data_IF_915894919334
#
_entry.id   IF_915894919334
#
_cell.length_a   1.000
_cell.length_b   1.000
_cell.length_c   1.000
_cell.angle_alpha   90.00
_cell.angle_beta   90.00
_cell.angle_gamma   90.00
#
_symmetry.space_group_name_H-M   'P 1'
#
loop_
_entity.id
_entity.type
_entity.pdbx_description
1 polymer ?
#
# COMPACT_ATOMS: atom_id res chain seq x y z
N UNK A 1 -2.39 12.93 -10.76
CA UNK A 1 -2.07 11.87 -9.85
C UNK A 1 -1.02 11.01 -10.73
N UNK A 2 0.06 10.58 -9.96
CA UNK A 2 0.61 9.55 -10.09
C UNK A 2 0.01 8.38 -10.69
N UNK A 3 -0.18 7.52 -11.73
CA UNK A 3 -0.64 6.46 -12.43
C UNK A 3 0.34 5.47 -11.57
N UNK A 4 -0.77 3.99 -10.81
CA UNK A 4 -0.04 3.12 -10.68
C UNK A 4 -0.10 2.40 -11.46
N UNK A 5 0.54 1.46 -12.05
CA UNK A 5 0.73 0.28 -13.45
C UNK A 5 0.19 -1.12 -12.75
N UNK A 6 -0.49 -1.44 -13.50
CA UNK A 6 -1.21 -3.30 -13.29
C UNK A 6 0.12 -4.00 -13.13
N UNK A 7 0.41 -5.03 -11.94
CA UNK A 7 1.51 -6.19 -11.94
C UNK A 7 0.97 -6.95 -12.03
N UNK A 8 2.00 -7.63 -13.33
CA UNK A 8 1.65 -8.73 -13.70
C UNK A 8 1.45 -9.95 -13.10
N UNK A 9 1.80 -10.08 -11.59
CA UNK A 9 2.43 -10.68 -10.84
C UNK A 9 1.01 -11.41 -9.82
N UNK A 10 0.41 -9.75 -9.50
CA UNK A 10 -0.80 -10.22 -8.82
C UNK A 10 -2.27 -10.26 -9.73
N UNK A 11 -3.35 -10.61 -8.98
CA UNK A 11 -4.78 -10.60 -9.47
C UNK A 11 -5.45 -9.68 -8.40
N UNK A 12 -5.85 -8.37 -9.15
CA UNK A 12 -6.53 -7.46 -7.86
C UNK A 12 -7.47 -8.06 -7.24
N UNK A 13 -8.80 -9.02 -7.66
CA UNK A 13 -9.61 -10.04 -6.79
C UNK A 13 -9.25 -10.60 -6.00
N UNK A 14 -7.90 -11.21 -6.05
CA UNK A 14 -7.09 -12.11 -4.79
C UNK A 14 -6.96 -11.03 -3.79
N UNK A 15 -6.79 -9.43 -4.02
CA UNK A 15 -6.84 -8.65 -3.09
C UNK A 15 -8.23 -8.32 -1.86
N UNK A 16 -9.39 -8.05 -3.24
CA UNK A 16 -10.71 -8.28 -2.60
C UNK A 16 -11.00 -9.15 -1.04
N UNK A 17 -10.90 -10.35 -1.94
CA UNK A 17 -10.95 -11.50 -1.68
C UNK A 17 -10.34 -12.13 -0.44
N UNK A 18 -9.22 -11.88 -0.26
CA UNK A 18 -8.30 -11.65 0.96
C UNK A 18 -8.65 -10.71 2.24
N UNK A 19 -8.80 -9.32 1.87
CA UNK A 19 -9.12 -8.05 2.95
C UNK A 19 -10.38 -7.83 2.71
N UNK A 20 -11.45 -7.83 2.06
CA UNK A 20 -13.06 -7.57 1.50
C UNK A 20 -12.51 -6.09 1.23
N UNK A 21 -13.97 -5.43 1.22
CA UNK A 21 -13.65 -3.85 0.95
C UNK A 21 -12.86 -3.65 1.77
N UNK A 22 -11.94 -3.06 1.49
CA UNK A 22 -10.85 -1.79 2.30
C UNK A 22 -10.26 -1.10 1.54
N UNK A 23 -10.08 0.02 1.57
CA UNK A 23 -9.39 1.25 1.32
C UNK A 23 -7.51 1.00 1.52
N UNK A 24 -7.37 0.56 -0.05
CA UNK A 24 -5.78 0.31 -0.44
C UNK A 24 -5.07 1.50 -0.56
N UNK A 25 -3.26 1.57 -0.13
CA UNK A 25 -2.49 2.59 -0.96
C UNK A 25 -2.05 2.30 -2.43
N UNK A 26 -2.09 1.11 -3.02
CA UNK A 26 -2.25 0.45 -4.46
C UNK A 26 -3.60 -0.03 -4.61
N UNK A 27 -4.90 0.71 -5.20
CA UNK A 27 -6.17 0.74 -5.73
C UNK A 27 -6.42 -0.35 -6.94
N UNK A 28 -5.09 -0.19 -8.09
CA UNK A 28 -5.15 -0.91 -9.34
C UNK A 28 -4.82 -2.04 -8.90
N UNK A 29 -3.64 -2.84 -8.14
CA UNK A 29 -3.35 -3.99 -7.47
C UNK A 29 -4.45 -4.56 -6.12
N UNK A 30 -5.20 -3.45 -5.64
CA UNK A 30 -5.61 -3.99 -3.91
C UNK A 30 -4.69 -4.86 -3.23
N UNK A 31 -3.59 -4.03 -2.93
CA UNK A 31 -2.43 -3.73 -2.09
C UNK A 31 -2.40 -3.11 -1.59
N UNK A 32 -1.34 -3.53 -0.32
CA UNK A 32 -1.05 -2.58 1.06
C UNK A 32 -2.36 -2.02 1.36
N UNK A 33 -3.29 -2.88 2.07
CA UNK A 33 -4.45 -2.18 2.96
C UNK A 33 -4.29 -1.18 3.87
N UNK A 34 -5.27 0.23 4.14
CA UNK A 34 -4.86 1.19 5.27
C UNK A 34 -6.11 1.68 5.66
N UNK A 35 -7.12 0.41 6.37
CA UNK A 35 -7.81 0.81 7.21
C UNK A 35 -8.12 0.92 8.33
N UNK A 36 -7.03 0.01 9.07
CA UNK A 36 -6.49 -0.54 10.45
C UNK A 36 -5.07 -0.12 10.52
N UNK A 37 -5.19 -0.33 11.69
CA UNK A 37 -3.37 0.06 12.72
C UNK A 37 -2.86 -1.13 12.00
N UNK A 38 -2.72 -2.40 12.36
CA UNK A 38 -2.45 -3.43 11.89
C UNK A 38 -2.11 -3.01 10.04
N UNK A 39 -3.13 -3.16 9.35
CA UNK A 39 -2.97 -2.91 8.26
C UNK A 39 -2.01 -1.89 7.59
N UNK A 40 -1.79 -0.86 8.33
CA UNK A 40 -1.23 0.52 8.12
C UNK A 40 0.55 -0.03 8.23
N UNK A 41 0.84 -0.47 9.52
CA UNK A 41 1.56 -0.95 10.31
C UNK A 41 2.45 -1.73 9.14
N UNK A 42 1.57 -3.03 8.77
CA UNK A 42 1.75 -4.04 7.53
C UNK A 42 2.01 -3.52 6.24
N UNK A 43 1.23 -2.58 5.98
CA UNK A 43 1.48 -1.54 4.87
C UNK A 43 2.47 -0.65 4.55
N UNK A 44 3.08 -0.05 5.82
CA UNK A 44 4.28 0.45 5.69
C UNK A 44 5.86 -0.54 5.84
N UNK A 45 6.12 -1.03 6.86
CA UNK A 45 6.75 -2.76 6.62
C UNK A 45 7.09 -2.90 5.37
N UNK A 46 6.13 -3.56 4.36
CA UNK A 46 6.13 -4.11 3.11
C UNK A 46 6.86 -3.39 2.46
N UNK A 47 6.17 -2.04 2.00
CA UNK A 47 6.59 -1.31 0.84
C UNK A 47 7.98 -0.53 1.29
N UNK A 48 8.62 -0.83 2.11
CA UNK A 48 9.92 -0.38 2.48
C UNK A 48 10.88 -1.62 2.37
N UNK A 49 10.24 -2.77 2.08
CA UNK A 49 11.17 -3.80 2.00
C UNK A 49 11.77 -3.79 0.50
N UNK A 50 13.09 -3.98 0.00
CA UNK A 50 13.47 -4.07 -1.21
C UNK A 50 12.59 -4.99 -2.61
N UNK A 51 12.46 -6.03 -1.97
CA UNK A 51 11.76 -7.02 -2.91
C UNK A 51 10.39 -6.87 -3.30
N UNK A 52 9.38 -5.82 -2.20
CA UNK A 52 8.09 -5.62 -2.71
C UNK A 52 8.38 -3.92 -3.47
N UNK A 53 9.26 -2.96 -2.75
CA UNK A 53 9.74 -1.82 -3.59
C UNK A 53 10.27 -2.33 -4.82
N UNK A 54 10.75 -3.24 -5.44
CA UNK A 54 11.53 -3.26 -6.57
C UNK A 54 9.81 -4.17 -7.52
N UNK A 55 8.91 -4.16 -7.13
CA UNK A 55 7.34 -4.35 -8.23
C UNK A 55 7.08 -3.28 -8.65
N UNK A 56 7.54 -2.06 -8.18
CA UNK A 56 6.94 -1.07 -8.61
C UNK A 56 7.71 0.03 -8.89
N UNK A 57 7.74 0.92 -9.82
CA UNK A 57 8.61 2.07 -10.42
C UNK A 57 8.34 3.35 -9.73
N UNK A 58 9.53 3.78 -9.06
CA UNK A 58 10.28 4.82 -7.69
C UNK A 58 9.09 6.00 -7.57
N UNK A 59 8.68 6.61 -8.33
CA UNK A 59 7.64 7.19 -8.24
C UNK A 59 5.83 6.58 -7.91
N UNK A 60 5.93 5.01 -8.29
CA UNK A 60 4.76 4.14 -7.70
C UNK A 60 5.08 4.41 -5.79
N UNK A 61 6.17 3.68 -5.82
CA UNK A 61 6.76 3.34 -4.56
C UNK A 61 6.40 4.66 -3.71
N UNK A 62 6.80 5.90 -4.08
CA UNK A 62 6.07 7.55 -3.72
C UNK A 62 5.12 7.47 -3.45
N UNK A 63 4.40 7.05 -4.23
CA UNK A 63 2.59 7.41 -3.89
C UNK A 63 2.30 6.95 -3.00
N UNK A 64 2.65 5.26 -2.91
CA UNK A 64 2.28 4.42 -2.12
C UNK A 64 2.35 4.72 -0.36
N UNK A 65 4.02 4.73 -0.55
CA UNK A 65 3.99 5.26 0.68
C UNK A 65 3.84 6.44 1.43
N UNK A 66 3.36 7.77 0.35
CA UNK A 66 2.43 8.78 0.71
C UNK A 66 1.31 8.45 0.94
N UNK A 67 0.29 7.91 0.44
CA UNK A 67 -1.18 6.99 1.04
C UNK A 67 -1.12 6.47 2.34
N UNK A 68 0.02 5.77 2.50
CA UNK A 68 0.33 4.84 4.05
C UNK A 68 0.18 5.85 4.86
N UNK A 69 1.41 7.12 4.81
CA UNK A 69 1.47 7.90 6.11
C UNK A 69 0.25 8.85 6.50
N UNK A 70 -0.53 9.41 4.80
CA UNK A 70 -1.98 10.18 4.93
C UNK A 70 -3.29 8.96 5.95
N UNK A 71 -3.19 7.50 5.43
CA UNK A 71 -3.57 6.96 6.38
C UNK A 71 -3.38 6.93 7.87
N UNK A 72 -2.11 6.46 7.80
CA UNK A 72 -1.15 6.87 9.40
C UNK A 72 -1.85 8.06 10.21
N UNK A 73 -1.60 8.97 9.59
CA UNK A 73 -1.87 10.73 9.70
C UNK A 73 -3.63 10.41 10.53
N UNK A 74 -4.25 10.32 9.63
CA UNK A 74 -5.49 10.03 9.90
C UNK A 74 -6.47 9.30 10.84
N UNK A 75 -5.80 7.88 11.20
CA UNK A 75 -5.65 7.33 12.47
C UNK A 75 -5.32 7.04 13.48
N UNK A 76 -4.52 8.73 13.11
CA UNK A 76 -3.44 9.14 14.77
C UNK A 76 -2.15 7.63 15.13
N UNK A 77 -1.85 7.15 13.97
CA UNK A 77 -0.74 6.05 13.94
C UNK A 77 0.97 6.70 13.81
N UNK A 78 1.32 6.41 14.88
CA UNK A 78 2.80 6.70 14.54
C UNK A 78 3.43 5.14 13.81
N UNK A 79 4.32 6.12 12.55
CA UNK A 79 4.86 5.29 11.77
C UNK A 79 6.23 5.42 11.58
N UNK A 80 7.31 4.87 11.38
CA UNK A 80 8.20 5.38 10.89
C UNK A 80 8.58 6.26 9.68
N UNK A 81 9.17 7.56 9.98
CA UNK A 81 9.94 8.85 9.55
C UNK A 81 10.93 7.81 8.74
N UNK A 82 11.63 7.00 7.75
CA UNK A 82 12.64 6.96 6.79
C UNK A 82 12.86 8.46 5.81
#
# INVERSE_FOLDING_TARGET
MTKIDLRDDVKPDEGERKYGDVEFADPVNNKYPIDTEDHIRAAWSYINHKDNAAKYDKDEVETIKNRIKRAAKKHGIAISTD
#
